data_IF_154477922218
#
_entry.id   IF_154477922218
#
_cell.length_a   1.000
_cell.length_b   1.000
_cell.length_c   1.000
_cell.angle_alpha   90.00
_cell.angle_beta   90.00
_cell.angle_gamma   90.00
#
_symmetry.space_group_name_H-M   'P 1'
#
loop_
_entity.id
_entity.type
_entity.pdbx_description
1 polymer ?
#
# COMPACT_ATOMS: atom_id res chain seq x y z
N UNK A 1 12.17 -15.99 -0.02
CA UNK A 1 12.86 -16.20 1.43
C UNK A 1 14.02 -16.97 1.53
N UNK A 2 15.33 -16.53 1.49
CA UNK A 2 17.04 -16.57 1.67
C UNK A 2 16.88 -17.01 2.98
N UNK A 3 17.85 -18.18 3.21
CA UNK A 3 18.21 -18.63 4.77
C UNK A 3 19.46 -18.25 5.23
N UNK A 4 19.71 -18.11 6.23
CA UNK A 4 21.33 -17.74 6.74
C UNK A 4 22.41 -18.40 6.18
N UNK A 5 21.94 -19.91 6.06
CA UNK A 5 22.59 -20.72 5.50
C UNK A 5 22.96 -20.35 4.16
N UNK A 6 22.15 -20.36 3.23
CA UNK A 6 22.24 -19.78 1.70
C UNK A 6 23.02 -18.56 1.78
N UNK A 7 23.52 -17.12 2.44
CA UNK A 7 23.48 -16.61 2.78
C UNK A 7 25.47 -16.43 3.22
N UNK A 8 25.51 -17.22 3.88
CA UNK A 8 26.95 -17.84 4.15
C UNK A 8 27.63 -18.45 3.62
N UNK A 9 26.90 -19.28 2.42
CA UNK A 9 27.15 -20.58 1.18
C UNK A 9 27.47 -19.83 0.06
N UNK A 10 26.96 -18.41 -0.05
CA UNK A 10 26.87 -17.80 -1.58
C UNK A 10 26.01 -16.25 -1.79
N UNK A 11 26.99 -15.86 -2.38
CA UNK A 11 26.64 -14.53 -2.68
C UNK A 11 25.22 -14.04 -2.90
N UNK A 12 24.30 -13.67 -2.72
CA UNK A 12 22.97 -13.68 -3.75
C UNK A 12 22.28 -11.84 -3.57
N UNK A 13 21.79 -11.80 -5.08
CA UNK A 13 21.22 -10.70 -5.51
C UNK A 13 19.82 -10.22 -4.16
N UNK A 14 19.92 -8.89 -4.26
CA UNK A 14 18.97 -8.11 -3.38
C UNK A 14 17.49 -8.23 -4.24
N UNK A 15 16.61 -8.75 -3.97
CA UNK A 15 15.77 -8.83 -4.62
C UNK A 15 14.11 -7.85 -3.88
N UNK A 16 13.40 -7.17 -4.26
CA UNK A 16 12.83 -6.53 -3.69
C UNK A 16 11.35 -7.15 -3.14
N UNK A 17 10.98 -7.02 -1.42
CA UNK A 17 10.51 -7.75 -0.91
C UNK A 17 10.74 -8.82 -0.56
N UNK A 18 11.95 -9.57 -0.74
CA UNK A 18 12.43 -10.53 -0.26
C UNK A 18 13.03 -10.45 0.69
N UNK A 19 12.22 -11.66 1.79
CA UNK A 19 12.98 -11.59 3.31
C UNK A 19 14.45 -12.80 3.26
N UNK A 20 15.26 -11.79 3.81
CA UNK A 20 16.61 -12.04 4.16
C UNK A 20 17.01 -12.78 5.64
N UNK A 21 16.90 -14.37 6.02
CA UNK A 21 16.62 -15.09 7.33
C UNK A 21 18.27 -14.38 8.31
N UNK A 22 18.17 -14.50 9.58
CA UNK A 22 19.07 -14.03 10.25
C UNK A 22 19.46 -15.59 10.81
N UNK A 23 20.60 -15.22 11.25
CA UNK A 23 21.20 -16.60 11.97
C UNK A 23 20.40 -17.15 13.62
N UNK A 24 20.17 -18.41 14.13
CA UNK A 24 19.70 -18.80 15.55
C UNK A 24 20.05 -18.58 16.35
N UNK A 25 21.40 -18.29 16.45
CA UNK A 25 22.04 -18.29 18.30
C UNK A 25 22.58 -16.94 18.71
N UNK A 26 21.26 -16.27 18.22
CA UNK A 26 21.35 -15.12 19.26
C UNK A 26 22.37 -13.90 19.14
N UNK A 27 23.03 -14.42 18.85
CA UNK A 27 24.49 -13.47 18.97
C UNK A 27 24.78 -12.32 17.76
N UNK A 28 25.67 -11.53 17.64
CA UNK A 28 26.37 -10.73 16.63
C UNK A 28 26.57 -11.40 15.25
N UNK A 29 26.96 -12.78 15.15
CA UNK A 29 27.45 -13.20 14.14
C UNK A 29 25.88 -13.82 13.55
N UNK A 30 24.84 -13.43 13.73
CA UNK A 30 23.59 -13.72 13.40
C UNK A 30 23.05 -12.24 12.36
N UNK A 31 23.72 -11.08 12.17
CA UNK A 31 23.33 -10.08 11.51
C UNK A 31 23.06 -10.28 10.36
N UNK A 32 22.66 -10.22 9.35
CA UNK A 32 22.33 -10.51 8.22
C UNK A 32 22.63 -9.63 7.44
N UNK A 33 22.57 -8.27 7.85
CA UNK A 33 23.13 -6.97 7.62
C UNK A 33 24.49 -7.19 7.15
N UNK A 34 25.66 -7.27 7.81
CA UNK A 34 27.01 -8.05 7.76
C UNK A 34 27.41 -8.44 6.74
N UNK A 35 26.88 -9.69 6.57
CA UNK A 35 26.87 -10.69 5.68
C UNK A 35 26.10 -10.39 4.13
N UNK A 36 25.24 -9.88 4.22
CA UNK A 36 24.47 -9.91 3.25
C UNK A 36 25.06 -8.13 2.12
N UNK A 37 25.31 -7.03 2.91
CA UNK A 37 25.79 -5.92 2.62
C UNK A 37 27.30 -5.53 3.33
N UNK A 38 28.17 -6.54 3.79
CA UNK A 38 29.61 -6.43 3.88
C UNK A 38 29.70 -5.10 4.92
N UNK A 39 28.82 -4.62 5.95
CA UNK A 39 28.92 -3.46 6.61
C UNK A 39 28.81 -4.14 7.99
N UNK A 40 29.45 -2.85 8.80
CA UNK A 40 29.47 -2.75 10.27
C UNK A 40 28.39 -3.56 11.20
N UNK A 41 28.16 -3.99 12.22
CA UNK A 41 27.11 -4.34 12.80
C UNK A 41 26.77 -3.01 13.78
N UNK A 42 26.11 -1.57 13.32
CA UNK A 42 26.18 -0.36 13.40
C UNK A 42 25.29 -0.04 13.99
N UNK A 43 23.90 -0.35 14.65
CA UNK A 43 22.53 0.32 14.64
C UNK A 43 22.04 0.33 13.49
N UNK A 44 20.96 1.45 13.26
CA UNK A 44 19.81 1.53 11.95
C UNK A 44 20.50 2.41 10.66
N UNK A 45 21.54 2.78 11.07
CA UNK A 45 22.38 3.66 9.79
C UNK A 45 23.85 3.14 9.82
N UNK A 46 24.14 2.51 8.99
CA UNK A 46 25.65 1.99 8.40
C UNK A 46 25.82 2.14 7.07
N UNK A 47 27.18 2.05 6.59
CA UNK A 47 27.57 2.54 5.32
C UNK A 47 28.61 1.26 5.30
N UNK A 48 29.04 1.35 3.50
CA UNK A 48 30.77 0.97 3.05
C UNK A 48 31.31 2.13 2.13
N UNK A 49 32.82 1.76 3.05
CA UNK A 49 33.48 3.33 2.41
C UNK A 49 34.04 2.59 0.67
N UNK A 50 33.95 2.93 -0.37
CA UNK A 50 35.15 2.75 -1.20
C UNK A 50 36.48 2.88 -1.09
N UNK A 51 37.41 1.29 -1.58
CA UNK A 51 38.36 1.36 -1.59
C UNK A 51 39.20 2.63 -1.09
N UNK A 52 40.06 2.36 -0.50
CA UNK A 52 41.36 3.50 -0.20
C UNK A 52 40.56 4.88 0.14
N UNK A 53 39.31 5.16 0.08
CA UNK A 53 38.70 6.07 0.39
C UNK A 53 38.29 6.03 1.49
N UNK A 54 37.43 7.53 1.97
CA UNK A 54 36.86 7.48 2.92
C UNK A 54 35.30 8.18 2.57
N UNK A 55 35.26 8.48 1.02
CA UNK A 55 34.09 8.59 0.40
C UNK A 55 32.88 7.24 0.57
N UNK A 56 31.47 7.30 0.63
CA UNK A 56 30.65 5.97 0.44
C UNK A 56 30.57 5.43 -0.57
N UNK A 57 30.83 3.99 -0.66
CA UNK A 57 30.34 3.21 -1.87
C UNK A 57 28.71 3.19 -1.70
N UNK A 58 28.39 2.92 -0.70
CA UNK A 58 26.97 2.97 -0.32
C UNK A 58 26.54 3.46 1.03
N UNK A 59 25.16 3.20 1.05
CA UNK A 59 24.48 3.46 2.71
C UNK A 59 23.42 2.47 2.68
N UNK A 60 23.28 1.80 4.52
CA UNK A 60 22.51 0.96 4.61
C UNK A 60 21.65 1.49 5.83
N UNK A 61 20.09 2.03 5.62
CA UNK A 61 19.41 2.23 6.49
C UNK A 61 18.76 1.11 6.70
N UNK A 62 18.80 0.87 8.44
CA UNK A 62 17.51 -0.14 8.60
C UNK A 62 16.98 0.20 9.76
N UNK A 63 15.38 -0.20 9.71
CA UNK A 63 14.18 0.12 10.24
C UNK A 63 14.18 -1.31 11.35
N UNK A 64 14.40 -0.79 12.65
CA UNK A 64 13.37 -2.13 13.28
C UNK A 64 12.22 -2.07 13.38
N UNK A 65 11.52 -0.74 12.65
CA UNK A 65 9.81 -0.32 13.25
C UNK A 65 9.45 -0.69 14.86
N UNK A 66 9.95 -0.39 15.91
CA UNK A 66 9.77 -0.91 16.90
C UNK A 66 9.52 0.66 17.50
N UNK A 67 9.72 1.86 16.87
CA UNK A 67 9.61 3.21 17.81
C UNK A 67 8.15 3.70 17.36
N UNK A 68 7.52 3.48 18.29
CA UNK A 68 5.77 3.61 18.46
C UNK A 68 5.55 5.32 18.12
N UNK A 69 6.63 6.16 18.59
CA UNK A 69 5.89 7.39 18.88
C UNK A 69 6.79 8.35 17.50
N UNK A 70 7.79 7.59 16.70
CA UNK A 70 8.43 8.35 15.63
C UNK A 70 9.10 7.15 14.52
N UNK A 71 8.02 6.25 14.14
CA UNK A 71 8.31 5.51 13.37
C UNK A 71 8.86 5.66 12.08
N UNK A 72 9.78 4.64 11.69
CA UNK A 72 10.46 5.00 9.78
C UNK A 72 9.26 4.60 9.14
N UNK A 73 8.75 4.48 8.09
CA UNK A 73 7.41 4.35 6.98
C UNK A 73 7.71 4.59 6.29
N UNK A 74 7.27 3.33 5.11
CA UNK A 74 7.25 3.56 3.33
C UNK A 74 6.13 3.21 3.24
N UNK A 75 6.09 4.41 2.46
CA UNK A 75 4.30 5.21 1.76
C UNK A 75 4.16 3.99 0.45
N UNK A 76 4.22 3.08 0.11
CA UNK A 76 4.30 1.92 -0.86
C UNK A 76 3.70 2.32 -2.49
N UNK A 77 2.46 3.17 -1.96
CA UNK A 77 1.65 4.17 -3.22
C UNK A 77 2.69 5.36 -3.89
N UNK A 78 3.55 5.80 -3.17
CA UNK A 78 4.49 7.17 -3.32
C UNK A 78 5.48 6.47 -3.81
N UNK A 79 6.36 5.60 -3.06
CA UNK A 79 7.50 5.33 -3.40
C UNK A 79 8.59 6.26 -2.73
N UNK A 80 8.00 6.44 -1.33
CA UNK A 80 8.06 7.66 0.01
C UNK A 80 8.77 6.75 0.53
N UNK A 81 9.87 6.82 1.34
CA UNK A 81 10.58 6.08 2.43
C UNK A 81 10.87 7.67 3.82
N UNK A 82 9.96 7.65 4.74
CA UNK A 82 10.82 8.31 5.77
C UNK A 82 11.79 7.62 6.67
N UNK A 83 12.38 8.37 6.72
CA UNK A 83 13.26 8.01 8.26
C UNK A 83 14.16 8.72 9.26
N UNK A 84 14.10 8.39 10.21
CA UNK A 84 14.79 9.36 11.24
C UNK A 84 16.31 9.20 11.53
N UNK A 85 16.93 10.28 11.68
CA UNK A 85 18.03 10.02 11.88
C UNK A 85 18.54 8.95 13.54
N UNK A 86 19.60 9.32 13.46
CA UNK A 86 20.27 8.74 14.90
C UNK A 86 20.56 9.23 15.80
N UNK A 87 20.37 10.86 16.16
CA UNK A 87 20.44 11.39 17.23
C UNK A 87 19.53 11.28 18.20
N UNK A 88 19.83 10.76 19.70
CA UNK A 88 18.29 10.31 20.65
C UNK A 88 18.97 10.94 21.78
N UNK A 89 19.86 11.95 22.37
CA UNK A 89 20.64 12.43 23.23
C UNK A 89 19.99 13.93 23.13
N UNK A 90 19.40 14.22 24.16
CA UNK A 90 19.18 15.77 25.01
C UNK A 90 20.34 16.98 24.90
N UNK A 91 20.54 17.74 24.21
CA UNK A 91 21.49 18.49 24.63
C UNK A 91 22.49 18.59 23.30
N UNK A 92 22.95 17.28 22.74
CA UNK A 92 23.65 17.11 21.15
C UNK A 92 22.91 18.09 20.00
N UNK A 93 23.84 18.55 19.15
CA UNK A 93 23.30 18.81 18.18
C UNK A 93 23.12 17.95 17.17
N UNK A 94 22.59 18.56 16.13
CA UNK A 94 21.67 17.51 15.22
C UNK A 94 22.92 16.52 13.98
N UNK A 95 23.81 17.23 14.22
CA UNK A 95 25.22 16.87 13.87
C UNK A 95 25.78 15.84 14.47
N UNK A 96 25.40 15.87 15.54
CA UNK A 96 26.53 15.24 16.28
C UNK A 96 27.28 13.57 16.25
N UNK A 97 26.16 12.95 15.28
CA UNK A 97 26.42 11.30 15.51
C UNK A 97 26.26 11.47 13.96
N UNK A 98 27.33 10.60 13.54
CA UNK A 98 28.01 10.08 12.54
C UNK A 98 26.92 9.81 11.41
N UNK A 99 25.56 9.17 11.55
CA UNK A 99 24.87 9.23 10.66
C UNK A 99 23.88 10.38 10.04
N UNK A 100 23.87 11.37 11.10
CA UNK A 100 23.23 12.11 10.68
C UNK A 100 24.13 13.41 10.28
N UNK A 101 25.54 13.64 10.35
CA UNK A 101 26.47 14.15 9.54
C UNK A 101 26.23 13.52 7.86
N UNK A 102 26.55 12.09 7.84
CA UNK A 102 26.35 11.56 6.27
C UNK A 102 24.98 12.23 6.02
N UNK A 103 24.13 12.26 6.42
CA UNK A 103 22.61 12.29 6.06
C UNK A 103 22.51 14.14 5.49
N UNK A 104 23.12 14.65 6.55
CA UNK A 104 23.19 16.10 5.70
C UNK A 104 23.84 16.21 4.85
N UNK A 105 25.01 15.96 4.63
CA UNK A 105 26.15 15.82 3.31
C UNK A 105 25.65 14.83 2.15
N UNK A 106 24.29 13.94 2.26
CA UNK A 106 24.15 13.38 1.08
C UNK A 106 23.16 13.86 0.20
N UNK A 107 22.34 14.57 1.48
CA UNK A 107 21.13 15.59 0.77
C UNK A 107 21.32 17.04 0.51
N UNK A 108 22.23 17.52 1.02
CA UNK A 108 22.85 18.78 0.31
C UNK A 108 23.76 18.79 -1.16
N UNK A 109 24.18 17.33 -1.23
CA UNK A 109 25.47 16.68 -2.04
C UNK A 109 24.45 17.33 -3.59
N UNK A 110 25.10 18.30 -4.20
CA UNK A 110 24.18 18.61 -5.76
C UNK A 110 24.61 17.77 -6.96
N UNK A 111 25.66 17.15 -7.01
CA UNK A 111 26.35 16.49 -7.78
C UNK A 111 25.61 15.29 -7.62
N UNK A 112 24.74 14.47 -8.53
CA UNK A 112 23.81 13.40 -7.99
C UNK A 112 25.15 12.05 -8.23
N UNK A 113 26.65 12.34 -9.18
CA UNK A 113 27.10 11.26 -8.94
C UNK A 113 28.16 11.03 -7.91
N UNK A 114 28.22 11.72 -6.89
CA UNK A 114 28.82 12.11 -5.37
C UNK A 114 27.81 11.20 -4.63
N UNK A 115 26.73 11.39 -5.08
CA UNK A 115 25.68 10.57 -4.10
C UNK A 115 25.38 9.27 -3.94
N UNK A 116 25.99 8.39 -2.47
CA UNK A 116 25.96 7.36 -2.96
C UNK A 116 25.06 6.34 -3.20
N UNK A 117 24.42 5.18 -3.28
CA UNK A 117 23.33 4.34 -3.46
C UNK A 117 23.14 4.15 -1.89
N UNK A 118 21.74 4.21 -1.68
CA UNK A 118 21.02 4.25 -0.09
C UNK A 118 20.05 2.72 -0.40
N UNK A 119 20.60 1.61 0.42
CA UNK A 119 19.78 0.58 0.16
C UNK A 119 18.75 0.34 2.07
N UNK A 120 17.81 -0.26 1.42
CA UNK A 120 16.36 0.24 2.60
C UNK A 120 16.32 -1.06 3.37
N UNK A 121 16.46 -1.48 4.15
CA UNK A 121 16.04 -2.81 4.81
C UNK A 121 14.92 -2.56 6.51
N UNK A 122 14.07 -3.30 6.28
CA UNK A 122 13.01 -3.50 7.59
C UNK A 122 13.32 -4.68 8.28
N UNK A 123 13.48 -4.59 9.64
CA UNK A 123 12.97 -5.81 10.51
C UNK A 123 11.63 -6.48 10.35
N UNK A 124 12.40 -7.78 9.82
CA UNK A 124 11.15 -8.58 9.73
C UNK A 124 11.33 -10.48 10.79
N UNK A 125 11.21 -10.29 11.51
CA UNK A 125 10.89 -11.54 11.94
C UNK A 125 10.91 -12.64 11.73
N UNK A 126 11.09 -13.65 11.64
CA UNK A 126 10.60 -15.24 11.01
C UNK A 126 10.50 -16.31 12.25
N UNK A 127 9.98 -17.12 12.34
CA UNK A 127 9.93 -18.43 13.24
C UNK A 127 11.24 -19.03 13.61
N UNK A 128 12.24 -19.04 12.81
CA UNK A 128 13.45 -19.06 12.72
C UNK A 128 14.36 -18.52 13.77
N UNK A 129 13.99 -16.84 13.29
CA UNK A 129 14.96 -15.68 14.17
C UNK A 129 14.53 -14.32 13.65
N UNK A 130 14.87 -14.38 15.08
CA UNK A 130 14.10 -12.27 14.98
C UNK A 130 15.32 -11.16 14.36
N UNK A 131 15.93 -11.76 13.72
CA UNK A 131 17.09 -10.68 13.05
C UNK A 131 17.22 -10.56 11.26
N UNK A 132 16.02 -11.33 10.82
CA UNK A 132 15.41 -11.46 9.72
C UNK A 132 15.12 -10.53 9.27
N UNK A 133 15.49 -9.79 8.24
CA UNK A 133 15.20 -8.59 7.32
C UNK A 133 14.48 -8.71 6.01
N UNK A 134 14.13 -8.07 5.47
CA UNK A 134 13.39 -7.35 4.38
C UNK A 134 13.94 -6.14 3.55
N UNK A 135 13.71 -6.40 2.13
CA UNK A 135 15.02 -5.46 1.50
C UNK A 135 13.50 -4.74 0.81
N UNK A 136 13.46 -3.39 1.13
CA UNK A 136 12.50 -2.73 0.04
C UNK A 136 13.19 -1.93 -0.86
N UNK A 137 14.01 -1.64 -0.69
CA UNK A 137 14.47 -1.32 -2.32
C UNK A 137 15.67 -0.44 -2.11
N UNK A 138 16.68 0.15 -3.52
CA UNK A 138 17.05 1.13 -3.72
C UNK A 138 16.53 2.16 -3.61
N UNK A 139 17.17 3.11 -2.86
CA UNK A 139 16.39 4.79 -2.67
C UNK A 139 17.57 5.87 -2.96
N UNK A 140 16.90 6.62 -3.18
CA UNK A 140 17.83 8.17 -3.23
C UNK A 140 17.31 9.38 -2.21
N UNK A 141 18.34 9.92 -1.97
CA UNK A 141 18.21 11.24 -0.49
C UNK A 141 17.30 12.79 -1.32
N UNK A 142 16.07 12.37 -1.96
CA UNK A 142 15.07 13.42 -2.35
C UNK A 142 13.47 12.76 -2.00
N UNK A 143 12.70 13.63 -1.77
CA UNK A 143 11.48 13.40 -2.09
C UNK A 143 10.31 13.84 -3.35
N UNK A 144 10.28 13.03 -3.94
CA UNK A 144 9.54 13.53 -5.61
C UNK A 144 9.06 14.72 -5.32
N UNK A 145 8.06 14.61 -4.58
CA UNK A 145 6.84 15.49 -4.45
C UNK A 145 7.34 16.36 -3.64
N UNK A 146 7.94 16.70 -2.47
CA UNK A 146 8.79 17.70 -1.93
C UNK A 146 9.57 18.63 -2.53
N UNK A 147 10.25 17.96 -3.40
CA UNK A 147 11.93 18.17 -4.16
C UNK A 147 13.11 18.41 -2.84
N UNK A 148 14.30 18.46 -3.56
CA UNK A 148 15.42 18.33 -2.51
C UNK A 148 15.56 18.92 -1.36
N UNK A 149 14.93 20.39 -1.51
CA UNK A 149 15.34 21.43 -0.89
C UNK A 149 14.53 20.76 0.45
N UNK A 150 13.65 20.16 0.84
CA UNK A 150 12.58 20.25 1.52
C UNK A 150 12.06 18.68 2.03
N UNK A 151 13.45 17.83 1.72
CA UNK A 151 13.52 16.40 2.25
C UNK A 151 14.17 16.52 2.86
N UNK A 152 15.02 17.09 4.04
CA UNK A 152 15.54 17.01 5.27
C UNK A 152 15.49 17.72 5.94
N UNK A 153 14.57 17.38 6.99
CA UNK A 153 14.37 18.65 7.81
C UNK A 153 14.73 18.41 9.22
N UNK A 154 15.68 19.04 10.32
CA UNK A 154 15.77 19.32 11.61
C UNK A 154 14.35 19.25 12.79
N UNK A 155 14.16 18.12 13.25
CA UNK A 155 12.78 18.58 14.01
C UNK A 155 12.95 18.18 15.16
N UNK A 156 12.30 19.07 16.62
CA UNK A 156 12.37 18.74 17.75
C UNK A 156 11.63 17.42 18.16
N UNK A 157 11.96 16.61 18.72
CA UNK A 157 11.67 15.27 19.35
C UNK A 157 11.74 15.27 20.81
N UNK A 158 11.00 14.64 21.37
CA UNK A 158 10.72 14.41 22.99
C UNK A 158 10.62 12.67 23.34
N UNK A 159 11.65 12.59 23.99
CA UNK A 159 11.80 11.59 24.74
C UNK A 159 11.56 11.18 26.22
N UNK A 160 10.82 10.58 26.92
CA UNK A 160 11.28 10.90 28.53
C UNK A 160 10.87 11.83 29.17
N UNK A 161 10.45 12.94 28.28
CA UNK A 161 10.35 14.31 29.09
C UNK A 161 11.63 15.08 28.47
N UNK A 162 12.38 14.79 27.94
CA UNK A 162 13.24 15.28 27.67
C UNK A 162 13.51 15.78 25.97
N UNK A 163 13.65 16.55 25.65
CA UNK A 163 13.80 17.15 23.87
C UNK A 163 15.11 16.81 23.41
N UNK A 164 15.05 16.76 22.12
CA UNK A 164 16.70 17.01 21.42
C UNK A 164 16.11 16.80 19.84
N UNK A 165 17.06 17.29 19.46
CA UNK A 165 16.80 17.55 17.62
C UNK A 165 17.74 16.44 17.02
N UNK A 166 16.52 16.05 15.73
CA UNK A 166 17.06 15.14 15.14
C UNK A 166 16.16 15.65 13.52
N UNK A 167 17.21 14.64 12.57
CA UNK A 167 16.61 14.41 11.50
C UNK A 167 15.31 13.95 11.46
N UNK A 168 14.14 14.71 9.96
CA UNK A 168 13.62 13.90 9.44
C UNK A 168 13.80 13.88 8.12
N UNK A 169 14.63 12.91 7.42
CA UNK A 169 14.72 12.36 6.35
C UNK A 169 14.28 11.88 5.67
N UNK A 170 13.27 12.33 4.01
CA UNK A 170 12.51 11.29 3.02
C UNK A 170 13.34 11.26 2.01
N UNK A 171 13.49 9.76 1.43
CA UNK A 171 13.76 8.99 0.50
C UNK A 171 12.74 8.78 -0.38
N UNK A 172 13.05 8.36 -1.67
CA UNK A 172 12.22 7.95 -3.13
C UNK A 172 13.10 6.85 -3.27
N UNK A 173 12.41 5.60 -3.14
CA UNK A 173 12.48 4.06 -3.73
C UNK A 173 12.51 3.97 -4.85
N UNK A 174 13.57 3.75 -5.77
CA UNK A 174 13.95 3.31 -7.38
C UNK A 174 13.15 2.47 -7.72
N UNK A 175 12.48 2.40 -8.76
CA UNK A 175 12.23 1.19 -9.45
C UNK A 175 13.22 0.20 -10.10
N UNK A 176 13.12 -0.78 -9.08
CA UNK A 176 14.06 -2.14 -9.96
C UNK A 176 13.63 -3.01 -9.21
N UNK A 177 13.79 -4.13 -10.11
CA UNK A 177 13.05 -5.67 -9.14
C UNK A 177 14.09 -6.06 -8.31
N UNK A 178 15.33 -6.29 -8.60
CA UNK A 178 16.16 -6.60 -7.61
C UNK A 178 18.00 -5.58 -8.27
N UNK A 179 18.93 -6.13 -7.35
CA UNK A 179 20.04 -5.76 -7.48
C UNK A 179 21.23 -6.58 -7.52
N UNK A 180 21.84 -6.74 -8.62
CA UNK A 180 22.77 -7.65 -8.86
C UNK A 180 24.39 -7.67 -8.05
N UNK A 181 24.67 -8.65 -7.65
CA UNK A 181 25.77 -8.32 -6.52
C UNK A 181 27.04 -7.96 -7.15
N UNK A 182 27.10 -8.43 -8.24
CA UNK A 182 28.40 -7.71 -8.61
C UNK A 182 27.92 -5.88 -9.21
N UNK A 183 26.88 -5.50 -9.21
CA UNK A 183 27.11 -3.79 -8.64
C UNK A 183 27.73 -3.55 -7.27
N UNK A 184 27.06 -4.28 -6.58
CA UNK A 184 27.53 -3.83 -4.73
C UNK A 184 29.15 -3.86 -4.86
N UNK A 185 29.79 -4.88 -5.85
CA UNK A 185 31.25 -4.88 -5.86
C UNK A 185 31.89 -3.85 -6.96
N UNK A 186 31.16 -3.41 -7.78
CA UNK A 186 31.58 -2.00 -8.74
C UNK A 186 31.88 -0.88 -7.69
N UNK A 187 30.23 -0.33 -6.99
CA UNK A 187 30.34 0.07 -6.00
C UNK A 187 31.57 0.54 -5.02
N UNK A 188 31.94 -0.71 -3.89
CA UNK A 188 33.38 -0.44 -3.58
C UNK A 188 34.20 0.10 -3.87
N UNK A 189 34.40 -0.26 -5.60
CA UNK A 189 35.33 -0.04 -6.28
C UNK A 189 35.38 1.39 -7.19
N UNK A 190 34.25 2.01 -6.46
CA UNK A 190 33.45 3.72 -7.22
C UNK A 190 33.54 3.74 -8.70
N UNK A 191 32.86 2.41 -8.78
CA UNK A 191 32.16 2.26 -10.49
C UNK A 191 30.41 2.16 -10.07
N UNK A 192 30.02 3.02 -9.50
CA UNK A 192 28.19 3.55 -9.54
C UNK A 192 27.97 3.76 -10.85
N UNK A 193 28.07 3.86 -11.96
CA UNK A 193 27.54 3.64 -13.55
C UNK A 193 27.70 2.78 -14.22
N UNK A 194 28.58 1.71 -13.85
CA UNK A 194 29.13 0.30 -14.58
C UNK A 194 27.75 0.06 -15.02
N UNK A 195 27.98 0.16 -16.28
CA UNK A 195 26.62 -0.08 -17.69
C UNK A 195 26.11 -1.79 -17.77
N UNK A 196 27.49 -2.55 -17.05
CA UNK A 196 27.14 -4.44 -17.00
C UNK A 196 25.69 -4.47 -16.06
N UNK A 197 25.97 -3.68 -14.85
CA UNK A 197 25.22 -4.75 -13.47
C UNK A 197 24.77 -3.23 -12.86
N UNK A 198 24.94 -1.78 -12.55
CA UNK A 198 23.65 -0.84 -12.38
C UNK A 198 22.72 -0.79 -12.49
N UNK A 199 21.62 -0.75 -11.82
CA UNK A 199 20.40 -0.83 -12.68
C UNK A 199 19.69 0.21 -13.02
N UNK A 200 18.86 0.25 -14.24
CA UNK A 200 18.50 1.42 -15.05
C UNK A 200 18.32 2.41 -14.44
N UNK A 201 17.19 2.86 -13.13
CA UNK A 201 16.95 3.54 -12.80
C UNK A 201 17.98 4.32 -11.82
N UNK A 202 18.59 3.33 -11.40
CA UNK A 202 19.79 4.30 -10.82
C UNK A 202 20.59 5.15 -11.96
N UNK A 203 21.08 4.89 -13.00
CA UNK A 203 21.89 5.40 -14.00
C UNK A 203 21.01 6.53 -14.35
N UNK A 204 19.58 6.81 -14.77
CA UNK A 204 18.77 7.60 -15.05
C UNK A 204 18.27 8.47 -13.86
N UNK A 205 18.51 7.98 -12.79
CA UNK A 205 18.62 9.18 -11.32
C UNK A 205 19.71 9.83 -11.67
N UNK A 206 21.07 9.42 -11.33
CA UNK A 206 22.53 10.25 -11.72
C UNK A 206 22.50 11.02 -12.88
N UNK A 207 21.67 10.80 -13.91
CA UNK A 207 22.02 11.45 -14.95
C UNK A 207 20.98 12.60 -15.66
N UNK A 208 19.60 12.74 -14.86
CA UNK A 208 18.39 13.22 -15.39
C UNK A 208 17.85 13.91 -13.97
N UNK A 209 18.33 12.85 -12.90
CA UNK A 209 17.03 12.94 -11.61
C UNK A 209 15.76 12.45 -11.28
N UNK A 210 15.47 13.01 -10.51
CA UNK A 210 14.25 12.00 -10.50
C UNK A 210 12.99 12.53 -11.03
N UNK A 211 12.61 11.32 -12.00
CA UNK A 211 11.41 11.51 -12.39
C UNK A 211 10.56 10.29 -12.35
N UNK A 212 9.16 10.50 -12.50
CA UNK A 212 7.83 9.28 -12.09
C UNK A 212 8.38 8.15 -12.47
N UNK A 213 8.41 7.92 -14.03
CA UNK A 213 8.94 6.55 -14.35
C UNK A 213 9.58 5.52 -13.74
N UNK A 214 10.55 5.98 -12.87
CA UNK A 214 11.91 6.01 -12.05
C UNK A 214 11.92 5.18 -10.75
N UNK A 215 10.51 5.97 -10.22
CA UNK A 215 9.98 5.32 -8.88
C UNK A 215 9.13 3.98 -8.75
N UNK A 216 9.62 3.49 -7.47
CA UNK A 216 8.81 1.92 -7.11
C UNK A 216 7.66 2.58 -6.46
N UNK A 217 6.49 2.03 -7.28
CA UNK A 217 5.48 2.71 -6.54
C UNK A 217 4.60 0.81 -6.50
N UNK A 218 4.00 0.96 -5.48
CA UNK A 218 2.92 -0.44 -5.36
C UNK A 218 1.86 0.08 -6.04
N UNK A 219 0.86 -1.04 -6.93
CA UNK A 219 -0.03 -0.92 -7.60
C UNK A 219 -1.41 -0.59 -6.75
N UNK A 220 -1.85 -0.03 -6.76
CA UNK A 220 -2.90 0.65 -5.91
C UNK A 220 -4.04 -0.43 -5.67
N UNK A 221 -3.83 -1.46 -5.01
CA UNK A 221 -5.21 -2.69 -5.48
C UNK A 221 -6.90 -2.09 -4.78
N UNK A 222 -6.98 -0.68 -4.33
CA UNK A 222 -8.13 -0.43 -3.99
C UNK A 222 -7.89 1.26 -4.31
N UNK A 223 -8.45 1.81 -4.92
CA UNK A 223 -8.76 3.52 -5.39
C UNK A 223 -9.60 3.98 -4.64
N UNK A 224 -9.21 5.02 -3.91
CA UNK A 224 -10.48 6.09 -3.22
C UNK A 224 -11.20 6.55 -4.10
N UNK A 225 -12.27 6.83 -4.07
CA UNK A 225 -13.67 7.15 -5.23
C UNK A 225 -14.08 8.41 -4.45
N UNK A 226 -13.57 9.73 -4.87
CA UNK A 226 -14.31 10.81 -4.67
C UNK A 226 -15.81 10.73 -4.63
N UNK A 227 -17.01 11.51 -4.51
CA UNK A 227 -18.27 11.76 -4.97
C UNK A 227 -18.45 11.65 -6.71
N UNK A 228 -17.49 12.62 -6.87
CA UNK A 228 -17.95 12.75 -8.41
C UNK A 228 -17.26 11.17 -9.17
N UNK A 229 -16.40 11.02 -8.43
CA UNK A 229 -16.95 9.29 -9.22
C UNK A 229 -17.38 8.12 -9.02
N UNK A 230 -18.26 8.15 -7.75
CA UNK A 230 -18.59 7.60 -7.44
C UNK A 230 -20.11 8.14 -8.01
N UNK A 231 -20.67 9.46 -8.67
CA UNK A 231 -21.90 9.38 -9.26
C UNK A 231 -21.65 9.28 -10.83
N UNK A 232 -22.80 9.09 -11.38
CA UNK A 232 -22.93 8.97 -12.73
C UNK A 232 -22.47 10.36 -13.37
N UNK A 233 -21.98 10.93 -15.00
CA UNK A 233 -21.17 11.79 -14.99
C UNK A 233 -21.77 12.41 -15.85
N UNK A 234 -22.83 12.13 -16.65
CA UNK A 234 -23.75 12.24 -17.77
C UNK A 234 -25.21 12.38 -17.25
N UNK A 235 -26.18 13.61 -17.66
CA UNK A 235 -27.33 13.81 -17.32
C UNK A 235 -28.10 12.64 -17.83
N UNK A 236 -27.94 11.93 -18.92
CA UNK A 236 -28.55 10.86 -19.29
C UNK A 236 -28.72 9.60 -17.77
N UNK A 237 -27.19 9.45 -17.53
CA UNK A 237 -27.25 8.65 -16.31
C UNK A 237 -27.84 9.10 -15.04
N UNK A 238 -27.73 9.87 -15.03
CA UNK A 238 -28.02 10.83 -13.88
C UNK A 238 -29.67 10.54 -13.74
N UNK A 239 -30.29 10.71 -14.65
CA UNK A 239 -31.30 10.64 -14.88
C UNK A 239 -31.96 8.83 -14.74
N UNK A 240 -31.24 8.02 -15.26
CA UNK A 240 -31.02 7.17 -14.88
C UNK A 240 -30.93 6.16 -13.84
N UNK A 241 -30.17 6.98 -12.92
CA UNK A 241 -30.26 6.66 -11.20
C UNK A 241 -31.06 7.18 -10.77
N UNK A 242 -31.83 8.37 -10.60
CA UNK A 242 -33.01 9.14 -9.83
C UNK A 242 -34.17 8.29 -10.66
N UNK A 243 -34.41 7.73 -11.48
CA UNK A 243 -35.69 6.82 -11.76
C UNK A 243 -35.71 5.46 -11.27
N UNK A 244 -34.20 4.70 -10.67
CA UNK A 244 -34.07 3.84 -10.03
C UNK A 244 -34.43 4.00 -8.22
N UNK A 245 -33.99 5.32 -7.80
CA UNK A 245 -34.20 5.52 -6.65
C UNK A 245 -35.79 6.18 -6.85
N UNK A 246 -36.72 6.75 -7.75
CA UNK A 246 -37.63 7.23 -7.50
C UNK A 246 -39.11 5.71 -7.31
N UNK A 247 -38.23 5.33 -8.24
CA UNK A 247 -39.02 3.78 -7.89
C UNK A 247 -38.99 2.66 -6.85
N UNK A 248 -37.93 2.49 -5.66
CA UNK A 248 -37.60 2.34 -4.75
C UNK A 248 -37.34 3.13 -3.47
N UNK A 249 -38.01 4.33 -3.45
CA UNK A 249 -37.58 4.90 -2.09
C UNK A 249 -38.27 4.84 -1.24
N UNK A 250 -39.62 4.44 -1.62
CA UNK A 250 -41.18 4.01 -0.54
C UNK A 250 -41.10 2.80 0.05
N UNK A 251 -40.11 1.81 -0.87
CA UNK A 251 -39.79 0.25 -0.41
C UNK A 251 -38.37 0.17 -0.52
N UNK A 252 -37.77 0.06 0.65
CA UNK A 252 -35.88 -0.19 0.04
C UNK A 252 -36.21 -2.06 0.47
N UNK A 253 -36.88 -2.55 0.89
CA UNK A 253 -36.86 -3.83 1.19
C UNK A 253 -36.73 -4.54 -0.18
N UNK A 254 -37.90 -3.79 -1.57
CA UNK A 254 -37.26 -4.52 -2.68
C UNK A 254 -36.19 -3.78 -3.36
N UNK A 255 -35.43 -3.12 -2.99
CA UNK A 255 -34.02 -2.60 -3.44
C UNK A 255 -32.93 -3.64 -2.74
N UNK A 256 -33.34 -4.39 -2.00
CA UNK A 256 -32.28 -5.40 -1.42
C UNK A 256 -32.61 -6.15 -2.66
N UNK A 257 -33.30 -6.82 -2.96
CA UNK A 257 -33.96 -7.88 -4.42
C UNK A 257 -33.06 -7.35 -5.38
N UNK A 258 -33.25 -5.89 -5.95
CA UNK A 258 -32.70 -5.41 -6.83
C UNK A 258 -30.83 -5.43 -6.99
N UNK A 259 -30.70 -4.81 -5.22
CA UNK A 259 -29.36 -5.38 -5.48
C UNK A 259 -28.54 -6.61 -5.85
N UNK A 260 -29.43 -7.65 -5.04
CA UNK A 260 -28.94 -8.87 -5.25
C UNK A 260 -28.87 -9.28 -6.75
N UNK A 261 -30.06 -8.77 -7.50
CA UNK A 261 -30.27 -9.07 -8.55
C UNK A 261 -29.23 -8.38 -9.98
N UNK A 262 -28.59 -7.41 -9.30
CA UNK A 262 -27.77 -6.25 -9.95
C UNK A 262 -26.15 -7.11 -9.79
N UNK A 263 -26.19 -7.20 -8.70
CA UNK A 263 -24.36 -8.40 -8.38
C UNK A 263 -24.73 -9.66 -9.35
N UNK A 264 -25.46 -9.94 -9.49
CA UNK A 264 -25.54 -11.59 -10.31
C UNK A 264 -25.08 -10.85 -12.18
N UNK A 265 -25.56 -10.10 -12.22
CA UNK A 265 -25.55 -9.31 -13.54
C UNK A 265 -23.94 -8.83 -13.66
N UNK A 266 -22.85 -8.21 -12.29
CA UNK A 266 -21.58 -7.88 -12.37
C UNK A 266 -21.33 -9.19 -12.93
N UNK A 267 -20.89 -10.53 -12.42
CA UNK A 267 -20.57 -11.43 -12.82
C UNK A 267 -20.96 -12.80 -12.22
N UNK A 268 -21.23 -13.56 -13.21
CA UNK A 268 -21.80 -14.74 -13.42
C UNK A 268 -21.12 -15.81 -12.76
N UNK A 269 -20.16 -15.34 -11.55
CA UNK A 269 -19.57 -16.42 -10.38
C UNK A 269 -20.39 -16.13 -9.73
N UNK A 270 -20.90 -15.00 -9.26
CA UNK A 270 -21.23 -15.04 -7.59
C UNK A 270 -23.29 -15.44 -8.38
N UNK A 271 -23.21 -16.32 -7.12
CA UNK A 271 -24.49 -17.33 -7.04
C UNK A 271 -25.66 -17.36 -6.01
N UNK A 272 -26.81 -17.93 -6.23
CA UNK A 272 -27.53 -18.07 -4.90
C UNK A 272 -27.85 -16.82 -3.93
N UNK A 273 -28.04 -15.66 -4.43
CA UNK A 273 -28.28 -15.01 -3.13
C UNK A 273 -29.92 -14.95 -2.90
N UNK A 274 -29.93 -15.54 -1.52
CA UNK A 274 -30.84 -15.34 -0.72
C UNK A 274 -30.99 -14.26 0.40
N UNK A 275 -32.06 -13.49 -0.15
CA UNK A 275 -32.50 -12.21 0.95
C UNK A 275 -32.84 -12.87 2.37
N UNK A 276 -32.31 -12.02 3.10
CA UNK A 276 -32.49 -12.45 4.59
C UNK A 276 -33.77 -11.69 4.98
N UNK A 277 -34.76 -12.41 6.44
CA UNK A 277 -35.60 -11.68 6.50
C UNK A 277 -35.55 -10.74 7.61
N UNK A 278 -36.31 -9.37 7.54
CA UNK A 278 -35.84 -8.04 7.85
C UNK A 278 -36.04 -8.28 9.87
N UNK A 279 -36.36 -9.26 10.49
CA UNK A 279 -36.50 -9.21 11.90
C UNK A 279 -35.86 -9.90 12.94
N UNK A 280 -34.80 -10.57 12.05
CA UNK A 280 -33.34 -11.44 12.93
C UNK A 280 -32.03 -11.16 12.28
N UNK A 281 -31.56 -10.77 11.59
CA UNK A 281 -31.08 -11.14 10.93
C UNK A 281 -29.62 -9.94 11.13
N UNK A 282 -29.92 -8.94 12.05
CA UNK A 282 -28.73 -8.41 12.68
C UNK A 282 -28.11 -7.32 11.45
N UNK A 283 -28.84 -7.31 10.23
CA UNK A 283 -28.58 -6.05 9.37
C UNK A 283 -27.20 -6.04 8.11
N UNK A 284 -27.75 -7.45 8.11
CA UNK A 284 -26.92 -8.03 6.53
C UNK A 284 -28.72 -8.24 5.74
N UNK A 285 -28.73 -7.77 3.95
CA UNK A 285 -29.91 -8.06 3.79
C UNK A 285 -29.92 -9.00 2.62
N UNK A 286 -28.50 -9.48 2.28
CA UNK A 286 -28.61 -10.76 1.50
C UNK A 286 -27.14 -11.71 1.63
N UNK A 287 -27.34 -12.58 1.30
CA UNK A 287 -26.04 -13.65 1.71
C UNK A 287 -26.27 -14.32 0.33
N UNK A 288 -25.24 -14.45 0.23
CA UNK A 288 -24.53 -15.40 -1.46
C UNK A 288 -23.48 -15.96 -1.34
N UNK A 289 -22.92 -16.41 -2.53
CA UNK A 289 -21.93 -17.11 -2.61
C UNK A 289 -21.07 -16.67 -3.81
N UNK A 290 -19.58 -16.76 -4.16
CA UNK A 290 -18.71 -16.09 -4.90
C UNK A 290 -18.32 -17.65 -5.60
N UNK A 291 -18.21 -18.07 -6.61
CA UNK A 291 -17.03 -19.40 -7.23
C UNK A 291 -16.20 -18.50 -7.94
N UNK A 292 -14.88 -19.13 -6.75
CA UNK A 292 -13.28 -18.41 -7.68
C UNK A 292 -12.80 -19.86 -8.01
N UNK A 293 -12.55 -19.47 -9.49
CA UNK A 293 -11.27 -21.05 -10.01
C UNK A 293 -12.15 -21.51 -10.82
N UNK A 294 -12.25 -22.52 -11.33
CA UNK A 294 -12.94 -23.75 -12.44
C UNK A 294 -14.06 -24.26 -12.14
N UNK A 295 -15.09 -24.38 -13.14
CA UNK A 295 -16.38 -25.16 -12.60
C UNK A 295 -15.95 -26.14 -11.92
N UNK A 296 -15.10 -27.35 -12.33
CA UNK A 296 -14.69 -28.19 -11.57
C UNK A 296 -13.68 -28.63 -10.63
N UNK A 297 -13.13 -27.67 -10.41
CA UNK A 297 -11.90 -26.83 -9.26
C UNK A 297 -12.11 -25.86 -8.85
N UNK A 298 -12.93 -25.34 -7.57
CA UNK A 298 -13.56 -23.85 -6.96
C UNK A 298 -13.70 -24.44 -6.17
N UNK A 299 -13.59 -23.30 -5.30
CA UNK A 299 -14.27 -22.79 -4.10
C UNK A 299 -15.25 -22.51 -3.92
N UNK A 300 -16.19 -21.56 -3.45
CA UNK A 300 -17.24 -20.90 -2.94
C UNK A 300 -16.51 -19.98 -1.50
N UNK A 301 -16.81 -18.84 -1.77
CA UNK A 301 -16.52 -17.89 -0.99
C UNK A 301 -18.31 -17.08 -0.84
N UNK A 302 -18.28 -17.22 0.91
CA UNK A 302 -19.57 -16.55 1.17
C UNK A 302 -19.61 -14.62 1.44
N UNK A 303 -20.65 -14.79 0.70
CA UNK A 303 -20.83 -13.01 0.46
C UNK A 303 -21.97 -12.36 1.59
N UNK A 304 -21.43 -11.22 2.52
CA UNK A 304 -22.96 -10.68 2.90
C UNK A 304 -23.21 -9.39 2.14
N UNK A 305 -24.42 -9.09 1.69
CA UNK A 305 -25.11 -7.67 0.99
C UNK A 305 -25.39 -6.54 1.44
N UNK A 306 -25.11 -5.51 2.05
CA UNK A 306 -26.51 -4.60 2.26
C UNK A 306 -26.45 -3.37 1.41
N UNK A 307 -27.43 -2.99 1.31
CA UNK A 307 -28.20 -2.03 0.18
C UNK A 307 -28.82 -0.85 1.01
N UNK A 308 -28.58 -0.04 0.29
CA UNK A 308 -29.42 1.52 0.70
C UNK A 308 -29.85 2.16 -0.61
N UNK A 309 -31.22 2.77 -0.57
CA UNK A 309 -32.38 3.10 -1.38
C UNK A 309 -31.59 4.55 -1.11
N UNK A 310 -30.67 5.69 -1.34
CA UNK A 310 -30.86 7.11 -0.94
C UNK A 310 -30.24 7.43 -1.81
N UNK A 311 -31.02 8.89 -2.08
CA UNK A 311 -30.82 10.28 -2.84
C UNK A 311 -29.81 10.26 -2.96
N UNK A 312 -28.75 10.50 -4.12
CA UNK A 312 -27.63 10.85 -4.48
C UNK A 312 -26.94 11.91 -4.05
N UNK A 313 -27.31 12.69 -3.45
CA UNK A 313 -27.06 13.67 -2.60
C UNK A 313 -26.43 13.53 -1.09
N UNK A 314 -27.38 12.30 -1.00
CA UNK A 314 -27.35 11.62 0.74
C UNK A 314 -25.96 10.78 0.40
N UNK A 315 -25.18 11.27 1.23
CA UNK A 315 -24.21 9.89 1.44
C UNK A 315 -23.59 8.63 3.12
N UNK A 316 -23.50 7.64 2.55
CA UNK A 316 -23.20 6.70 3.01
C UNK A 316 -22.18 6.76 4.15
N UNK A 317 -22.55 7.12 5.90
CA UNK A 317 -20.98 7.34 6.28
C UNK A 317 -20.78 6.02 6.77
N UNK A 318 -19.63 6.07 8.13
CA UNK A 318 -19.12 4.58 8.24
C UNK A 318 -19.36 3.87 9.67
N UNK A 319 -21.02 4.06 9.75
CA UNK A 319 -21.78 3.64 10.46
C UNK A 319 -22.52 2.39 10.13
N UNK A 320 -22.72 2.78 8.23
CA UNK A 320 -23.41 2.06 7.77
C UNK A 320 -22.55 0.63 7.23
N UNK A 321 -21.55 0.91 7.15
CA UNK A 321 -19.68 0.21 5.98
C UNK A 321 -19.38 -0.75 8.00
N UNK A 322 -19.74 -0.08 8.98
CA UNK A 322 -19.19 -1.10 10.82
C UNK A 322 -19.85 -1.41 10.71
N UNK A 323 -21.54 -1.58 10.40
CA UNK A 323 -22.24 -2.50 10.29
C UNK A 323 -22.22 -3.86 9.53
N UNK A 324 -22.11 -3.49 8.32
CA UNK A 324 -21.79 -4.63 7.58
C UNK A 324 -20.61 -5.39 7.70
N UNK A 325 -18.96 -4.43 8.18
CA UNK A 325 -17.77 -5.52 8.49
C UNK A 325 -18.36 -6.20 8.99
N UNK A 326 -18.64 -5.66 10.70
CA UNK A 326 -19.20 -6.52 12.17
C UNK A 326 -19.67 -7.78 11.87
N UNK A 327 -19.92 -8.13 10.60
CA UNK A 327 -21.03 -9.02 10.37
C UNK A 327 -20.47 -10.17 9.40
N UNK A 328 -19.09 -9.97 8.72
CA UNK A 328 -18.11 -10.78 7.90
C UNK A 328 -17.74 -11.57 9.21
N UNK A 329 -17.59 -13.41 8.45
CA UNK A 329 -16.60 -14.04 9.20
C UNK A 329 -15.42 -13.87 8.52
N UNK A 330 -14.36 -15.02 8.84
CA UNK A 330 -13.13 -15.29 8.27
C UNK A 330 -13.47 -15.50 6.83
N UNK A 331 -12.59 -15.39 6.08
CA UNK A 331 -12.89 -15.65 4.71
C UNK A 331 -14.01 -15.13 3.95
N UNK A 332 -14.94 -14.26 4.62
CA UNK A 332 -15.91 -13.95 3.94
C UNK A 332 -15.82 -12.40 3.47
N UNK A 333 -16.50 -11.70 2.47
CA UNK A 333 -16.28 -10.41 1.97
C UNK A 333 -17.54 -9.55 2.19
N UNK A 334 -17.84 -8.55 2.08
CA UNK A 334 -19.03 -7.56 1.91
C UNK A 334 -18.92 -7.30 0.39
N UNK A 335 -20.43 -6.62 0.52
CA UNK A 335 -21.02 -5.71 -0.96
C UNK A 335 -21.75 -4.91 -0.40
N UNK A 336 -21.23 -3.73 -0.62
CA UNK A 336 -22.63 -2.10 -0.27
C UNK A 336 -22.74 -2.05 -1.47
N UNK A 337 -24.43 -2.32 -1.40
CA UNK A 337 -24.82 -1.25 -3.01
C UNK A 337 -25.51 -0.08 -2.77
N UNK A 338 -25.58 0.93 -3.27
CA UNK A 338 -26.13 2.28 -3.03
C UNK A 338 -26.42 2.83 -4.21
N UNK A 339 -27.57 3.72 -4.32
CA UNK A 339 -27.83 4.46 -5.46
C UNK A 339 -27.43 5.71 -5.03
N UNK A 340 -26.48 6.17 -4.36
CA UNK A 340 -25.82 7.11 -3.59
C UNK A 340 -23.94 6.69 -4.05
N UNK A 341 -23.69 7.63 -3.10
CA UNK A 341 -22.42 7.45 -2.28
C UNK A 341 -21.69 7.28 -0.84
N UNK A 342 -20.43 6.36 -1.02
CA UNK A 342 -19.83 6.58 0.29
C UNK A 342 -18.89 7.56 0.72
N UNK A 343 -18.74 8.61 1.85
CA UNK A 343 -18.39 9.61 2.69
C UNK A 343 -16.83 9.74 2.27
N UNK A 344 -16.19 10.36 2.12
CA UNK A 344 -14.87 10.00 2.30
C UNK A 344 -13.81 10.02 3.27
N UNK A 345 -14.26 10.00 4.10
CA UNK A 345 -13.89 9.38 5.50
C UNK A 345 -14.52 8.02 5.67
N UNK A 346 -15.74 7.39 5.54
CA UNK A 346 -16.11 6.03 5.59
C UNK A 346 -15.21 5.05 4.55
N UNK A 347 -15.08 5.80 3.35
CA UNK A 347 -14.17 5.04 2.30
C UNK A 347 -12.92 4.68 2.57
N UNK A 348 -11.89 5.62 3.38
CA UNK A 348 -10.49 5.79 3.86
C UNK A 348 -10.66 4.74 4.71
N UNK A 349 -11.28 5.15 5.56
CA UNK A 349 -11.48 4.25 6.78
C UNK A 349 -11.26 2.25 6.17
N UNK A 350 -12.64 2.45 5.34
CA UNK A 350 -12.68 0.56 4.71
C UNK A 350 -11.43 0.50 4.09
N UNK A 351 -10.78 1.40 3.47
CA UNK A 351 -9.30 1.20 2.23
C UNK A 351 -8.08 0.66 4.18
N UNK A 352 -7.86 1.62 4.51
CA UNK A 352 -6.82 1.37 5.50
C UNK A 352 -6.81 0.54 6.88
N UNK A 353 -8.27 0.30 6.69
CA UNK A 353 -8.24 -1.03 7.42
C UNK A 353 -8.35 -2.28 6.85
N UNK A 354 -7.98 -2.03 5.59
CA UNK A 354 -8.29 -3.60 4.57
C UNK A 354 -8.99 -4.26 4.64
N UNK A 355 -10.40 -3.86 5.28
CA UNK A 355 -11.67 -4.83 5.05
C UNK A 355 -12.12 -5.36 3.78
N UNK A 356 -12.57 -6.86 3.15
CA UNK A 356 -12.48 -6.83 2.52
C UNK A 356 -14.23 -6.49 1.59
N UNK A 357 -14.41 -5.73 1.49
CA UNK A 357 -16.04 -4.93 1.13
C UNK A 357 -15.92 -4.23 -0.65
N UNK A 358 -16.53 -4.54 -1.26
CA UNK A 358 -16.86 -3.87 -2.63
C UNK A 358 -17.65 -2.58 -2.36
N UNK A 359 -17.83 -2.04 -3.00
CA UNK A 359 -18.55 -0.78 -2.92
C UNK A 359 -19.07 -0.98 -4.39
N UNK A 360 -20.31 -0.74 -4.28
CA UNK A 360 -21.04 -0.35 -6.05
C UNK A 360 -21.84 0.78 -5.81
N UNK A 361 -21.56 1.63 -6.09
CA UNK A 361 -21.96 3.08 -5.76
C UNK A 361 -22.87 3.51 -6.79
N UNK A 362 -23.60 4.67 -7.21
CA UNK A 362 -24.72 5.03 -7.77
C UNK A 362 -23.87 5.02 -9.82
N UNK A 363 -22.70 5.21 -9.40
CA UNK A 363 -22.37 5.22 -10.83
C UNK A 363 -22.29 3.90 -11.77
N UNK A 364 -21.55 2.83 -10.60
CA UNK A 364 -21.52 1.50 -10.75
C UNK A 364 -22.91 0.94 -11.26
N UNK A 365 -24.12 1.24 -10.32
CA UNK A 365 -25.21 0.95 -10.61
C UNK A 365 -25.60 0.84 -12.30
N UNK A 366 -25.38 2.19 -12.79
CA UNK A 366 -25.25 2.29 -14.22
C UNK A 366 -25.04 1.62 -15.21
N UNK A 367 -23.63 1.63 -14.52
CA UNK A 367 -22.66 0.89 -15.93
C UNK A 367 -22.80 -0.54 -15.71
N UNK A 368 -22.91 -1.43 -14.72
CA UNK A 368 -23.83 -2.39 -14.38
C UNK A 368 -24.75 -2.66 -15.87
N UNK A 369 -25.86 -2.60 -15.37
CA UNK A 369 -27.57 -2.04 -16.29
C UNK A 369 -26.86 -1.80 -17.70
N UNK A 370 -26.38 -0.74 -17.90
CA UNK A 370 -25.43 -0.32 -19.42
C UNK A 370 -25.08 -1.79 -20.11
N UNK A 371 -23.51 -2.28 -19.41
CA UNK A 371 -23.16 -3.36 -19.85
C UNK A 371 -24.01 -4.38 -19.88
N UNK A 372 -24.86 -4.76 -19.20
CA UNK A 372 -25.84 -6.05 -19.36
C UNK A 372 -27.16 -5.68 -20.12
N UNK A 373 -27.23 -3.98 -21.41
CA UNK A 373 -27.36 -3.51 -22.44
C UNK A 373 -29.10 -3.28 -22.04
N UNK A 374 -28.97 -3.04 -20.62
CA UNK A 374 -30.37 -2.12 -20.14
C UNK A 374 -30.17 -0.72 -20.04
N UNK A 375 -30.76 -0.31 -20.93
CA UNK A 375 -30.08 1.16 -21.20
C UNK A 375 -31.47 1.94 -21.59
N UNK A 376 -32.10 2.52 -22.02
CA UNK A 376 -33.82 2.55 -21.75
C UNK A 376 -34.55 2.32 -20.95
N UNK A 377 -35.50 3.65 -20.25
CA UNK A 377 -36.32 3.54 -19.22
C UNK A 377 -37.40 2.05 -19.12
N UNK A 378 -37.64 1.56 -20.37
CA UNK A 378 -38.67 0.81 -20.95
C UNK A 378 -37.56 -0.74 -20.24
N UNK A 379 -36.73 -1.01 -20.70
CA UNK A 379 -35.58 -1.99 -20.67
C UNK A 379 -35.13 -1.97 -18.85
N UNK A 380 -35.11 -0.54 -18.51
CA UNK A 380 -34.99 -0.74 -16.88
C UNK A 380 -36.18 -0.93 -15.99
N UNK A 381 -37.56 -0.66 -16.45
CA UNK A 381 -38.49 -0.73 -16.09
C UNK A 381 -38.86 -2.27 -15.71
N UNK A 382 -38.79 -2.90 -17.35
CA UNK A 382 -38.85 -4.23 -17.10
C UNK A 382 -38.13 -4.89 -16.68
N UNK A 383 -36.46 -4.79 -16.27
CA UNK A 383 -36.11 -5.50 -15.47
C UNK A 383 -36.64 -5.28 -14.21
N UNK A 384 -36.93 -4.28 -13.77
CA UNK A 384 -37.49 -4.44 -12.12
C UNK A 384 -38.46 -5.05 -11.88
N UNK A 385 -39.67 -5.24 -13.14
CA UNK A 385 -40.92 -5.75 -12.87
C UNK A 385 -40.72 -7.30 -12.96
N UNK A 386 -39.32 -7.73 -13.06
CA UNK A 386 -39.16 -9.14 -13.55
C UNK A 386 -38.25 -9.55 -12.45
N UNK A 387 -38.13 -8.82 -11.17
CA UNK A 387 -37.74 -9.75 -10.13
C UNK A 387 -38.68 -9.74 -8.83
N UNK A 388 -38.49 -10.99 -8.83
CA UNK A 388 -39.16 -11.33 -7.45
C UNK A 388 -39.24 -10.90 -6.56
N UNK A 389 -40.25 -11.04 -5.63
CA UNK A 389 -40.05 -9.93 -4.57
C UNK A 389 -40.56 -10.52 -3.15
N UNK A 390 -40.65 -12.24 -3.36
CA UNK A 390 -41.29 -12.71 -2.67
C UNK A 390 -40.89 -13.12 -0.99
#
# INVERSE_FOLDING_TARGET
MISFKELCESEVDLVIDEIYEGGEVGNISDDVLTKLMNVQNAGGFRFRNILNSTDKAYIVLYSSNEDIDWPDVLEAETGKFKYYGDNKRPGDKVDSKKGNLILEAIFNEENRNSIPPVFIFMKNPTVSSNRSVKFLGLAVPEDYHLGKDNSLKAIWRTSNGERFINYEAHFTILNTKSINREWLRCLINGDSLNSSFAPESWIKYVKYGLTEDIILRAPKNKEYRSKNEQLPSTNKELKKLDFIYEYYKDDPYKFEYFAAKLVGLMDNNFLNFNITRAVRDGGIDAIGEYRLGHKNNSIKLRCALEAKCYQRDNSNGVKLLSRLISRLKYRDFGIFVTTSYVSEQAYKELLEDGHPVIIISGRDIVEILTNNRINTEESLLNFMDTIDYL
#
